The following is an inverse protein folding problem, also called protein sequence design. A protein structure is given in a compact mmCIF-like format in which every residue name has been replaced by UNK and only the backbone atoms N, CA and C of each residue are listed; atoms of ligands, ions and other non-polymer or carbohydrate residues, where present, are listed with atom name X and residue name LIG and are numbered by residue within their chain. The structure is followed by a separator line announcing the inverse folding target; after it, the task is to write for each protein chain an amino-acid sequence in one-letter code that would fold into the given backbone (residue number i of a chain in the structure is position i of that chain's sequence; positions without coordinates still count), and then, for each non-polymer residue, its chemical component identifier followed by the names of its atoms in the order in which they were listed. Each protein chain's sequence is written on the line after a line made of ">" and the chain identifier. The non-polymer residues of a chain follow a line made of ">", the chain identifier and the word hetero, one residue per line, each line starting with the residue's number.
data_IF_197678342742
#
_entry.id   IF_197678342742
#
_cell.length_a   1.000
_cell.length_b   1.000
_cell.length_c   1.000
_cell.angle_alpha   90.00
_cell.angle_beta   90.00
_cell.angle_gamma   90.00
#
_symmetry.space_group_name_H-M   'P 1'
#
loop_
_entity.id
_entity.type
_entity.pdbx_description
1 polymer ?
#
# COMPACT_ATOMS: atom_id res chain seq x y z
N UNK A 1 4.11 38.05 -30.44
CA UNK A 1 3.40 36.33 -30.21
C UNK A 1 3.19 36.32 -29.08
N UNK A 2 2.25 36.25 -28.49
CA UNK A 2 2.36 36.04 -27.11
C UNK A 2 2.49 34.16 -27.21
N UNK A 3 3.44 33.43 -26.37
CA UNK A 3 3.47 32.34 -25.56
C UNK A 3 2.64 31.77 -24.81
N UNK A 4 1.39 31.66 -25.01
CA UNK A 4 0.33 30.85 -24.28
C UNK A 4 0.75 29.56 -24.23
N UNK A 5 1.98 29.65 -22.46
CA UNK A 5 2.37 28.33 -22.36
C UNK A 5 0.78 27.91 -21.58
N UNK A 6 0.27 26.37 -22.44
CA UNK A 6 -0.75 25.67 -22.00
C UNK A 6 -0.51 25.31 -20.39
N UNK A 7 -1.17 25.35 -19.98
CA UNK A 7 -1.61 24.66 -18.25
C UNK A 7 -1.35 23.02 -18.97
N UNK A 8 -0.61 22.34 -17.89
CA UNK A 8 -0.27 20.90 -18.05
C UNK A 8 -1.20 20.04 -17.45
N UNK A 9 -2.31 20.10 -18.65
CA UNK A 9 -3.24 19.35 -17.88
C UNK A 9 -3.28 18.17 -17.53
N UNK A 10 -2.27 17.54 -16.98
CA UNK A 10 -1.94 16.49 -16.64
C UNK A 10 -3.07 15.66 -15.80
N UNK A 11 -3.59 16.03 -15.31
CA UNK A 11 -5.09 15.19 -14.52
C UNK A 11 -5.40 14.24 -15.27
N UNK A 12 -5.93 13.35 -14.58
CA UNK A 12 -6.31 12.20 -15.27
C UNK A 12 -8.04 12.58 -15.03
N UNK A 13 -8.42 12.36 -16.54
CA UNK A 13 -10.00 12.57 -16.40
C UNK A 13 -10.53 11.84 -15.35
N UNK A 14 -11.80 12.29 -15.03
CA UNK A 14 -13.05 11.77 -14.02
C UNK A 14 -13.82 11.13 -14.71
N UNK A 15 -14.15 9.93 -14.53
CA UNK A 15 -15.17 8.91 -14.65
C UNK A 15 -16.52 9.38 -13.65
N UNK A 16 -17.69 8.92 -13.97
CA UNK A 16 -18.70 8.99 -13.28
C UNK A 16 -19.07 7.69 -13.29
N UNK A 17 -19.24 6.77 -12.21
CA UNK A 17 -19.54 5.55 -12.38
C UNK A 17 -20.70 4.99 -11.17
N UNK A 18 -21.82 4.20 -11.56
CA UNK A 18 -22.34 4.29 -10.35
C UNK A 18 -22.08 3.05 -9.24
N UNK A 19 -20.81 2.50 -9.68
CA UNK A 19 -20.50 1.32 -8.44
C UNK A 19 -18.52 1.42 -8.61
N UNK A 20 -17.84 1.11 -7.28
CA UNK A 20 -16.62 0.83 -7.43
C UNK A 20 -16.03 0.35 -8.86
N UNK A 21 -15.57 0.21 -9.86
CA UNK A 21 -15.28 -1.13 -11.05
C UNK A 21 -14.03 -1.36 -10.36
N UNK A 22 -14.22 -2.82 -11.05
CA UNK A 22 -13.33 -3.77 -10.23
C UNK A 22 -11.62 -3.57 -11.11
N UNK A 23 -12.25 -3.27 -12.46
CA UNK A 23 -10.82 -2.81 -13.00
C UNK A 23 -10.78 -1.32 -13.81
N UNK A 24 -10.36 -1.18 -13.83
CA UNK A 24 -9.86 -0.14 -14.60
C UNK A 24 -10.37 -0.04 -16.23
N UNK A 25 -11.48 0.47 -17.04
CA UNK A 25 -11.83 0.38 -18.38
C UNK A 25 -11.25 0.94 -19.70
N UNK A 26 -9.92 1.56 -18.91
CA UNK A 26 -8.83 2.37 -20.18
C UNK A 26 -7.49 1.12 -20.48
N UNK A 27 -6.76 0.72 -19.22
CA UNK A 27 -5.91 -0.49 -18.82
C UNK A 27 -6.20 -1.34 -17.93
N UNK A 28 -6.64 -1.44 -17.71
CA UNK A 28 -7.68 -2.96 -16.59
C UNK A 28 -6.73 -3.04 -15.52
N UNK A 29 -6.33 -2.02 -15.12
CA UNK A 29 -5.28 -2.13 -13.69
C UNK A 29 -6.41 -2.17 -12.56
N UNK A 30 -5.82 -2.35 -11.29
CA UNK A 30 -7.06 -2.36 -10.37
C UNK A 30 -7.21 -0.97 -9.89
N UNK A 31 -8.28 -0.82 -9.56
CA UNK A 31 -9.00 0.19 -9.32
C UNK A 31 -8.97 0.23 -7.47
N UNK A 32 -8.19 1.43 -6.45
CA UNK A 32 -7.78 1.48 -5.53
C UNK A 32 -8.86 2.89 -4.79
N UNK A 33 -8.52 2.88 -3.58
CA UNK A 33 -9.25 4.08 -3.09
C UNK A 33 -8.75 5.25 -3.23
N UNK A 34 -9.15 6.41 -3.38
CA UNK A 34 -8.48 7.57 -2.75
C UNK A 34 -8.35 8.03 -1.21
N UNK A 35 -7.05 8.42 -0.72
CA UNK A 35 -7.32 9.02 0.61
C UNK A 35 -7.11 10.04 0.74
N UNK A 36 -7.83 10.79 1.66
CA UNK A 36 -7.54 12.68 1.28
C UNK A 36 -7.06 13.32 2.90
N UNK A 37 -6.65 14.69 3.04
CA UNK A 37 -6.37 14.88 4.10
C UNK A 37 -5.02 14.43 4.66
N UNK A 38 -4.01 14.01 3.60
CA UNK A 38 -2.75 13.09 3.51
C UNK A 38 -1.32 14.15 3.96
N UNK A 39 -2.06 15.65 4.06
CA UNK A 39 -0.82 16.04 3.19
C UNK A 39 0.89 16.07 2.38
N UNK A 40 1.85 15.84 2.72
CA UNK A 40 2.55 14.96 1.80
C UNK A 40 3.00 13.48 1.71
N UNK A 41 2.26 13.06 2.61
CA UNK A 41 2.46 11.47 2.51
C UNK A 41 2.08 11.11 1.19
N UNK A 42 3.13 10.05 1.11
CA UNK A 42 3.19 9.23 -0.44
C UNK A 42 2.65 7.93 0.03
N UNK A 43 2.01 7.37 -1.56
CA UNK A 43 1.74 5.98 -1.28
C UNK A 43 2.30 5.14 -0.96
N UNK A 44 3.86 5.13 -0.84
CA UNK A 44 4.76 3.95 -0.33
C UNK A 44 4.70 4.22 1.19
N UNK A 45 4.27 5.06 1.94
CA UNK A 45 4.74 5.81 3.18
C UNK A 45 3.46 5.20 3.54
N UNK A 46 2.20 5.38 2.99
CA UNK A 46 0.78 4.76 3.13
C UNK A 46 0.57 3.01 3.53
N UNK A 47 1.67 2.73 2.48
CA UNK A 47 1.53 1.20 2.43
C UNK A 47 2.75 0.66 3.33
N UNK A 48 3.45 1.20 3.75
CA UNK A 48 4.31 0.21 4.87
C UNK A 48 3.54 1.05 6.11
N UNK A 49 3.02 2.34 6.47
CA UNK A 49 2.79 2.48 7.83
C UNK A 49 1.19 1.75 8.09
N UNK A 50 0.22 1.90 6.98
CA UNK A 50 -1.13 1.72 7.06
C UNK A 50 -1.06 -0.04 6.88
N UNK A 51 -0.55 -0.49 5.86
CA UNK A 51 -0.43 -1.87 4.79
C UNK A 51 -1.58 -2.14 4.28
N UNK A 52 -1.99 -0.75 3.44
CA UNK A 52 -3.11 -0.83 2.62
C UNK A 52 -2.78 -0.18 1.40
N UNK A 53 -3.64 -0.70 0.27
CA UNK A 53 -3.17 0.33 -1.19
C UNK A 53 -4.07 1.26 -1.49
N UNK A 54 -3.71 2.39 -1.43
CA UNK A 54 -4.73 3.37 -1.78
C UNK A 54 -3.85 4.75 -2.71
N UNK A 55 -4.32 5.63 -3.35
CA UNK A 55 -3.95 6.50 -3.81
C UNK A 55 -3.89 7.68 -3.13
N UNK A 56 -3.12 8.89 -2.55
CA UNK A 56 -3.02 10.08 -2.01
C UNK A 56 -3.68 10.50 -2.51
N UNK A 57 -4.61 11.64 -1.83
CA UNK A 57 -5.50 12.55 -2.64
C UNK A 57 -5.35 13.96 -2.16
N UNK A 58 -4.26 13.97 -1.35
CA UNK A 58 -3.70 15.33 -0.71
C UNK A 58 -4.88 15.91 0.24
N UNK A 59 -4.66 17.31 0.15
CA UNK A 59 -5.81 18.07 1.63
C UNK A 59 -6.86 18.90 0.77
N UNK A 60 -6.45 19.00 -0.63
CA UNK A 60 -7.36 20.18 -1.41
C UNK A 60 -8.58 18.80 -1.56
N UNK A 61 -9.59 18.68 -0.99
CA UNK A 61 -10.57 18.03 -1.35
C UNK A 61 -11.74 18.74 -2.54
N UNK A 62 -12.02 18.33 -3.28
CA UNK A 62 -12.55 19.22 -4.22
C UNK A 62 -14.47 18.76 -4.21
N UNK A 63 -15.12 19.76 -4.55
CA UNK A 63 -16.68 19.50 -3.94
C UNK A 63 -17.09 18.57 -4.45
N UNK A 64 -16.92 17.69 -5.79
CA UNK A 64 -17.80 16.74 -6.29
C UNK A 64 -16.35 15.88 -6.48
N UNK A 65 -15.65 15.38 -5.40
CA UNK A 65 -14.72 14.20 -5.09
C UNK A 65 -14.33 13.42 -5.96
N UNK A 66 -13.55 12.95 -6.98
CA UNK A 66 -13.37 11.19 -7.49
C UNK A 66 -13.08 11.11 -5.62
N UNK A 67 -13.61 9.14 -6.00
CA UNK A 67 -13.44 8.50 -4.66
C UNK A 67 -12.21 7.48 -4.71
N UNK A 68 -11.97 6.50 -5.61
CA UNK A 68 -11.44 5.84 -6.40
C UNK A 68 -10.30 6.57 -7.52
N UNK A 69 -9.46 5.66 -7.62
CA UNK A 69 -8.43 5.92 -8.50
C UNK A 69 -8.01 4.75 -9.50
N UNK A 70 -7.51 4.99 -10.90
CA UNK A 70 -6.66 3.90 -11.36
C UNK A 70 -5.72 3.51 -10.63
N UNK A 71 -4.70 2.11 -10.39
CA UNK A 71 -3.86 2.31 -9.33
C UNK A 71 -2.40 2.82 -10.32
N UNK A 72 -2.66 2.53 -12.16
CA UNK A 72 -1.63 3.06 -12.90
C UNK A 72 -1.89 4.57 -12.89
N UNK A 73 -2.30 5.56 -12.04
CA UNK A 73 -3.12 6.56 -12.04
C UNK A 73 -3.54 7.31 -13.55
N UNK A 74 -4.07 6.85 -14.41
CA UNK A 74 -4.09 7.41 -15.45
C UNK A 74 -6.02 8.00 -15.55
N UNK A 75 -6.83 7.26 -14.51
CA UNK A 75 -8.07 7.48 -14.27
C UNK A 75 -8.68 7.99 -13.04
N UNK A 76 -9.94 8.66 -12.86
CA UNK A 76 -10.11 8.83 -11.38
C UNK A 76 -11.47 8.62 -11.31
N UNK A 77 -12.47 8.00 -10.93
CA UNK A 77 -13.80 7.73 -10.77
C UNK A 77 -14.84 8.37 -9.40
N UNK A 78 -15.78 8.94 -9.81
CA UNK A 78 -16.64 9.62 -9.48
C UNK A 78 -17.62 8.98 -8.52
N UNK A 79 -18.40 8.38 -7.94
CA UNK A 79 -19.16 7.91 -7.16
C UNK A 79 -20.80 9.09 -8.21
N UNK A 80 -21.73 8.11 -9.04
CA UNK A 80 -22.88 8.99 -9.01
C UNK A 80 -24.21 8.12 -8.96
N UNK A 81 -25.28 8.72 -8.89
CA UNK A 81 -26.74 8.07 -8.84
C UNK A 81 -27.12 7.50 -10.18
N UNK A 82 -28.13 6.20 -10.20
CA UNK A 82 -28.28 5.68 -11.70
C UNK A 82 -28.75 6.26 -12.73
N UNK A 83 -29.78 7.83 -12.28
CA UNK A 83 -29.86 8.56 -12.68
C UNK A 83 -28.35 9.65 -13.52
N UNK A 84 -27.67 9.50 -13.00
CA UNK A 84 -26.42 10.34 -13.48
C UNK A 84 -26.24 11.36 -12.30
N UNK A 85 -26.90 11.80 -11.65
CA UNK A 85 -26.78 12.98 -10.44
C UNK A 85 -25.78 12.69 -9.56
N UNK A 86 -25.41 13.81 -8.99
CA UNK A 86 -24.01 13.86 -7.78
C UNK A 86 -24.79 12.32 -6.62
N UNK A 87 -24.09 11.96 -6.32
CA UNK A 87 -24.41 11.00 -5.39
C UNK A 87 -23.42 11.43 -3.58
N UNK A 88 -24.13 11.76 -2.66
CA UNK A 88 -23.32 11.88 -1.48
C UNK A 88 -22.71 10.83 -1.27
N UNK A 89 -21.23 11.03 -1.53
CA UNK A 89 -20.05 10.52 -0.72
C UNK A 89 -19.66 10.40 0.56
N UNK A 90 -19.42 9.83 1.38
CA UNK A 90 -18.27 10.40 2.54
C UNK A 90 -16.77 9.83 1.82
N UNK A 91 -15.82 10.55 1.64
CA UNK A 91 -14.10 10.32 1.46
C UNK A 91 -14.06 10.16 2.78
N UNK A 92 -12.92 9.16 1.79
CA UNK A 92 -11.61 8.02 3.27
C UNK A 92 -10.95 9.67 3.47
N UNK A 93 -11.06 9.84 4.89
CA UNK A 93 -9.61 10.92 5.52
C UNK A 93 -9.19 10.02 5.86
N UNK A 94 -7.42 10.39 5.98
CA UNK A 94 -6.26 9.54 6.48
C UNK A 94 -6.30 9.18 7.81
N UNK A 95 -6.89 10.86 8.89
CA UNK A 95 -7.13 10.84 10.13
C UNK A 95 -8.08 9.40 10.53
N UNK A 96 -9.11 9.17 9.83
CA UNK A 96 -9.88 8.30 10.44
C UNK A 96 -9.35 6.55 10.11
N UNK A 97 -8.30 5.95 9.38
CA UNK A 97 -7.89 4.51 8.96
C UNK A 97 -7.09 4.34 9.81
N UNK A 98 -7.60 2.92 9.94
CA UNK A 98 -7.04 2.20 11.08
C UNK A 98 -5.44 1.36 10.55
N UNK A 99 -4.44 1.24 10.94
CA UNK A 99 -3.57 0.23 10.24
C UNK A 99 -3.95 -0.73 10.65
N UNK A 100 -3.68 -1.58 9.55
CA UNK A 100 -3.91 -2.83 9.28
C UNK A 100 -2.64 -3.72 10.16
N UNK A 101 -2.36 -5.12 10.63
CA UNK A 101 -1.42 -5.84 11.14
C UNK A 101 -0.14 -6.40 10.04
N UNK A 102 0.84 -5.97 10.54
CA UNK A 102 2.30 -6.34 9.94
C UNK A 102 2.40 -7.37 9.12
N UNK A 103 1.59 -8.40 9.69
CA UNK A 103 1.50 -9.80 8.51
C UNK A 103 0.20 -9.86 7.18
N UNK A 104 0.11 -8.44 6.77
CA UNK A 104 -0.57 -7.76 5.58
C UNK A 104 0.41 -7.81 4.51
N UNK A 105 1.83 -7.29 4.70
CA UNK A 105 2.96 -6.87 3.97
C UNK A 105 3.53 -8.94 4.22
N UNK A 106 4.02 -9.70 2.92
CA UNK A 106 4.68 -10.33 2.66
C UNK A 106 6.59 -9.61 2.63
N UNK A 107 7.11 -9.69 3.33
CA UNK A 107 8.62 -9.24 2.71
C UNK A 107 9.53 -10.45 2.22
N UNK A 108 9.74 -9.77 1.61
CA UNK A 108 11.19 -10.55 0.44
C UNK A 108 12.42 -11.12 0.83
N UNK A 109 13.33 -11.44 1.03
CA UNK A 109 14.21 -11.13 1.49
C UNK A 109 15.35 -11.06 -0.01
N UNK A 110 16.57 -10.97 0.48
CA UNK A 110 17.64 -10.18 -0.65
C UNK A 110 18.06 -12.10 -1.57
N UNK A 111 17.84 -12.79 -0.44
CA UNK A 111 18.54 -14.22 -0.99
C UNK A 111 16.98 -14.86 -1.89
N UNK A 112 15.53 -14.27 -2.17
CA UNK A 112 14.78 -14.63 -2.45
C UNK A 112 14.88 -14.28 -3.92
N UNK A 113 15.38 -12.81 -4.26
CA UNK A 113 15.39 -12.02 -4.95
C UNK A 113 16.33 -12.86 -6.28
N UNK A 114 17.51 -13.20 -5.63
CA UNK A 114 18.55 -13.70 -6.19
C UNK A 114 17.69 -15.12 -6.88
N UNK A 115 17.06 -15.91 -5.81
CA UNK A 115 16.49 -17.19 -5.95
C UNK A 115 15.42 -16.95 -7.41
N UNK A 116 14.84 -16.10 -7.61
CA UNK A 116 13.97 -15.41 -8.72
C UNK A 116 14.56 -15.12 -9.88
N UNK A 117 15.69 -14.71 -10.47
CA UNK A 117 16.83 -14.60 -11.13
C UNK A 117 17.00 -15.61 -11.38
N UNK A 118 17.62 -16.64 -10.92
CA UNK A 118 18.21 -18.03 -11.37
C UNK A 118 16.96 -18.77 -11.64
N UNK A 119 15.79 -18.94 -11.55
CA UNK A 119 14.81 -19.41 -11.42
C UNK A 119 14.87 -20.59 -10.61
N UNK A 120 15.54 -20.79 -9.33
CA UNK A 120 15.43 -21.47 -8.29
C UNK A 120 14.25 -21.45 -7.33
N UNK A 121 12.97 -21.12 -7.99
CA UNK A 121 11.61 -20.83 -7.28
C UNK A 121 11.27 -21.80 -6.10
N UNK A 122 11.53 -23.20 -6.20
CA UNK A 122 11.59 -24.67 -5.55
C UNK A 122 12.00 -24.42 -4.42
N UNK A 123 13.49 -23.53 -4.18
CA UNK A 123 13.77 -22.94 -2.57
C UNK A 123 13.30 -21.93 -2.38
N UNK A 124 12.26 -21.34 -2.27
CA UNK A 124 11.39 -20.34 -2.34
C UNK A 124 10.42 -20.84 -1.07
N UNK A 125 10.40 -20.39 -0.16
CA UNK A 125 9.22 -20.74 0.95
C UNK A 125 8.29 -19.58 1.57
N UNK A 126 7.28 -19.36 2.25
CA UNK A 126 6.64 -18.09 2.96
C UNK A 126 7.23 -18.65 4.50
N UNK A 127 7.57 -17.95 5.54
CA UNK A 127 7.28 -18.24 6.67
C UNK A 127 6.46 -17.39 7.45
N UNK A 128 5.62 -17.98 8.60
CA UNK A 128 5.50 -17.08 9.63
C UNK A 128 6.35 -16.99 11.00
N UNK A 129 6.42 -15.86 11.05
CA UNK A 129 7.64 -15.08 12.41
C UNK A 129 6.57 -14.72 13.57
N UNK A 130 6.98 -15.18 14.58
CA UNK A 130 6.42 -14.32 15.94
C UNK A 130 8.21 -13.67 16.46
N UNK A 131 7.64 -12.19 16.51
CA UNK A 131 9.03 -11.54 17.17
C UNK A 131 8.36 -10.97 18.38
N UNK A 132 9.57 -10.93 19.23
CA UNK A 132 9.43 -10.68 20.69
C UNK A 132 10.39 -9.39 20.61
N UNK A 133 10.84 -8.42 20.79
CA UNK A 133 12.07 -7.17 20.97
C UNK A 133 12.21 -6.68 22.08
N UNK A 134 13.34 -6.13 22.36
CA UNK A 134 13.78 -5.76 24.35
C UNK A 134 12.81 -5.08 24.94
N UNK A 135 11.84 -4.71 24.16
CA UNK A 135 11.01 -3.80 25.27
C UNK A 135 9.47 -4.44 25.36
N UNK A 136 9.68 -6.37 25.12
CA UNK A 136 8.52 -6.46 25.30
C UNK A 136 7.41 -6.41 24.30
N UNK A 137 7.84 -5.78 23.32
CA UNK A 137 6.75 -6.10 21.88
C UNK A 137 6.73 -7.37 20.62
N UNK A 138 5.61 -7.34 20.37
CA UNK A 138 5.12 -8.44 20.08
C UNK A 138 4.36 -8.08 18.39
N UNK A 139 5.40 -8.91 17.39
CA UNK A 139 4.46 -8.88 16.29
C UNK A 139 4.71 -9.96 15.59
N UNK A 140 3.70 -9.93 14.47
CA UNK A 140 3.76 -11.52 13.42
C UNK A 140 4.30 -11.00 11.81
N UNK A 141 5.04 -11.86 11.26
CA UNK A 141 6.11 -11.31 10.21
C UNK A 141 5.30 -12.30 9.18
N UNK A 142 5.26 -12.40 8.31
CA UNK A 142 5.18 -13.14 6.83
C UNK A 142 6.20 -12.91 5.99
N UNK A 143 7.36 -13.78 5.75
CA UNK A 143 8.15 -13.53 5.03
C UNK A 143 8.40 -14.35 3.72
N UNK A 144 8.66 -13.87 2.28
CA UNK A 144 9.08 -14.93 1.47
C UNK A 144 11.15 -14.89 1.72
N UNK A 145 11.57 -16.24 2.07
CA UNK A 145 12.72 -16.44 2.45
C UNK A 145 13.06 -17.85 1.76
N UNK A 146 14.33 -18.17 1.59
CA UNK A 146 15.09 -19.81 1.04
C UNK A 146 15.39 -20.65 2.20
N UNK A 147 15.33 -20.43 3.30
CA UNK A 147 15.37 -21.01 4.55
C UNK A 147 14.82 -19.81 5.91
N UNK A 148 14.55 -20.84 6.98
CA UNK A 148 14.44 -20.37 8.04
C UNK A 148 15.16 -19.49 8.61
N UNK A 149 17.04 -19.67 8.80
CA UNK A 149 17.78 -18.69 9.24
C UNK A 149 17.77 -17.34 8.03
N UNK A 150 17.09 -17.37 6.79
CA UNK A 150 16.96 -16.42 6.15
C UNK A 150 15.68 -15.85 6.47
N UNK A 151 15.44 -16.27 7.00
CA UNK A 151 13.71 -15.59 7.43
C UNK A 151 13.95 -14.73 8.16
N UNK A 152 14.91 -15.82 9.68
CA UNK A 152 14.95 -14.89 10.66
C UNK A 152 16.16 -13.42 10.70
N UNK A 153 16.81 -13.53 9.83
CA UNK A 153 18.06 -12.54 9.36
C UNK A 153 17.05 -11.25 8.67
N UNK A 154 16.06 -11.64 7.74
CA UNK A 154 14.92 -10.68 7.43
C UNK A 154 14.22 -9.93 8.20
N UNK A 155 14.09 -10.73 9.26
CA UNK A 155 13.46 -10.02 10.53
C UNK A 155 14.20 -9.17 11.53
N UNK A 156 15.12 -9.53 11.94
CA UNK A 156 16.48 -8.55 12.52
C UNK A 156 16.45 -7.65 11.61
N UNK A 157 16.78 -7.36 10.56
CA UNK A 157 16.95 -6.07 9.73
C UNK A 157 15.84 -5.60 9.57
N UNK A 158 14.50 -5.84 9.43
CA UNK A 158 13.31 -4.92 10.10
C UNK A 158 13.06 -4.49 11.34
N UNK A 159 13.40 -5.35 11.99
CA UNK A 159 13.62 -4.91 13.58
C UNK A 159 14.84 -3.52 13.43
N UNK A 160 16.05 -3.88 13.71
CA UNK A 160 16.39 -2.55 13.33
C UNK A 160 16.08 -1.59 12.81
N UNK A 161 15.96 -1.47 11.45
CA UNK A 161 15.44 -0.37 10.74
C UNK A 161 14.01 -0.12 11.22
N UNK A 162 13.23 -0.61 11.91
CA UNK A 162 12.25 0.02 12.47
C UNK A 162 11.06 -0.17 11.57
N UNK A 163 11.17 -1.23 10.13
CA UNK A 163 10.53 -1.01 9.17
C UNK A 163 8.92 -1.30 9.43
N UNK A 164 8.88 -2.27 10.65
CA UNK A 164 7.09 -2.93 11.12
C UNK A 164 6.57 -2.12 12.36
N UNK A 165 7.42 -0.92 12.46
CA UNK A 165 6.51 -0.12 13.39
C UNK A 165 6.55 -0.49 15.13
N UNK A 166 7.29 -1.19 15.44
CA UNK A 166 7.69 -1.08 17.03
C UNK A 166 8.75 -0.19 17.45
N UNK A 167 9.08 -0.22 18.51
CA UNK A 167 9.87 0.85 18.87
C UNK A 167 10.87 0.56 18.94
N UNK A 168 11.23 -1.03 19.44
CA UNK A 168 12.39 -1.61 19.98
C UNK A 168 12.63 -2.09 18.51
N UNK A 169 13.98 -2.08 18.51
CA UNK A 169 15.57 -2.32 17.29
C UNK A 169 16.51 -3.28 17.64
N UNK A 170 16.08 -4.22 18.69
CA UNK A 170 16.50 -5.64 18.59
C UNK A 170 15.56 -6.70 19.07
N UNK A 171 15.85 -7.75 18.37
CA UNK A 171 15.06 -9.22 18.32
C UNK A 171 15.66 -9.67 19.69
N UNK A 172 14.88 -10.45 20.52
CA UNK A 172 15.23 -11.20 21.82
C UNK A 172 14.73 -12.61 21.40
N UNK A 173 13.66 -12.40 20.34
CA UNK A 173 12.95 -13.61 20.68
C UNK A 173 12.13 -13.61 19.21
N UNK A 174 12.72 -14.67 18.18
CA UNK A 174 12.10 -15.25 17.38
C UNK A 174 11.52 -16.82 17.04
N UNK A 175 10.20 -16.32 17.16
CA UNK A 175 9.91 -18.20 16.76
C UNK A 175 9.29 -18.25 15.07
N UNK A 176 9.76 -18.84 14.26
CA UNK A 176 9.57 -19.55 13.24
C UNK A 176 8.72 -20.59 12.73
N UNK A 177 8.07 -20.22 12.10
CA UNK A 177 6.74 -21.58 11.50
C UNK A 177 6.72 -21.42 9.76
N UNK A 178 6.56 -22.43 9.39
CA UNK A 178 6.71 -22.85 8.05
C UNK A 178 5.14 -23.13 7.52
#
# INVERSE_FOLDING_TARGET
>A
MNDMSMPNDTRPQIINVTRKPSKCPVCGSEVVDIVYGTGDMTEMDFMLEYRKTAIMGGDNIPLRPPIWCCSCGCKRFRKVNEDGTDAPVKVKMLKNIRKAPVSKIIWTSQMTERALENDCISVIHQYQLEITTELDEHETLKVSAVSGSDAEDLAMELVTKGMIGLKGRKCVKIDTHV
#
